data_IF_562123578729
#
_entry.id   IF_562123578729
#
_cell.length_a   1.000
_cell.length_b   1.000
_cell.length_c   1.000
_cell.angle_alpha   90.00
_cell.angle_beta   90.00
_cell.angle_gamma   90.00
#
_symmetry.space_group_name_H-M   'P 1'
#
loop_
_entity.id
_entity.type
_entity.pdbx_description
1 polymer ?
#
# COMPACT_ATOMS: atom_id res chain seq x y z
N UNK A 1 -5.80 9.29 -1.09
CA UNK A 1 -7.86 8.34 -0.28
C UNK A 1 -7.27 7.03 0.22
N UNK A 2 -7.79 6.71 1.20
CA UNK A 2 -7.51 5.28 1.64
C UNK A 2 -9.02 4.33 1.33
N UNK A 3 -8.88 3.40 0.60
CA UNK A 3 -10.04 2.82 0.43
C UNK A 3 -9.98 1.42 1.10
N UNK A 4 -10.67 0.93 2.16
CA UNK A 4 -10.33 -0.74 2.92
C UNK A 4 -11.30 -1.47 2.72
N UNK A 5 -11.08 -2.75 2.26
CA UNK A 5 -11.88 -4.10 2.15
C UNK A 5 -12.43 -4.12 2.92
N UNK A 6 -13.53 -5.23 3.06
CA UNK A 6 -14.15 -5.93 4.63
C UNK A 6 -12.81 -6.35 5.30
N UNK A 7 -12.33 -6.23 6.32
CA UNK A 7 -11.24 -7.28 7.21
C UNK A 7 -11.62 -8.28 7.44
N UNK A 8 -10.55 -9.01 7.52
CA UNK A 8 -10.92 -10.28 8.66
C UNK A 8 -9.98 -10.58 9.59
N UNK A 9 -10.37 -10.67 10.66
CA UNK A 9 -9.73 -10.64 12.06
C UNK A 9 -9.68 -12.37 12.41
N UNK A 10 -8.10 -12.51 12.78
CA UNK A 10 -7.65 -13.58 13.55
C UNK A 10 -7.41 -13.22 15.16
N UNK A 11 -8.36 -14.08 15.98
CA UNK A 11 -8.07 -13.26 17.57
C UNK A 11 -7.79 -14.45 18.46
N UNK A 12 -6.54 -14.27 18.85
CA UNK A 12 -6.37 -15.42 20.11
C UNK A 12 -5.82 -14.74 21.19
N UNK A 13 -7.06 -14.96 22.31
CA UNK A 13 -7.18 -14.16 23.52
C UNK A 13 -7.00 -12.71 23.75
N UNK A 14 -5.89 -12.26 23.96
CA UNK A 14 -5.58 -10.71 24.25
C UNK A 14 -4.66 -10.19 23.02
N UNK A 15 -4.56 -11.32 21.91
CA UNK A 15 -4.07 -10.43 20.47
C UNK A 15 -5.05 -11.24 19.88
N UNK A 16 -4.32 -10.31 17.79
CA UNK A 16 -5.13 -10.96 17.12
C UNK A 16 -4.45 -9.93 15.93
N UNK A 17 -4.40 -10.49 14.47
CA UNK A 17 -4.57 -9.92 13.31
C UNK A 17 -5.39 -9.88 12.60
N UNK A 18 -5.24 -8.48 12.23
CA UNK A 18 -6.22 -8.15 11.02
C UNK A 18 -5.44 -7.96 9.87
N UNK A 19 -6.02 -8.76 8.59
CA UNK A 19 -5.99 -8.35 7.46
C UNK A 19 -6.76 -7.43 6.49
N UNK A 20 -6.43 -7.06 5.88
CA UNK A 20 -7.70 -5.87 5.24
C UNK A 20 -6.59 -5.56 3.58
N UNK A 21 -7.13 -6.04 2.33
CA UNK A 21 -6.87 -5.09 1.62
C UNK A 21 -7.29 -3.89 1.08
N UNK A 22 -6.32 -2.96 0.60
CA UNK A 22 -6.21 -1.49 0.72
C UNK A 22 -6.39 -1.39 -1.09
N UNK A 23 -7.00 -0.19 -1.22
CA UNK A 23 -6.33 0.77 -2.28
C UNK A 23 -5.70 1.95 -1.60
N UNK A 24 -5.10 2.48 -2.05
CA UNK A 24 -4.04 4.18 -1.49
C UNK A 24 -4.17 5.09 -2.71
N UNK A 25 -4.57 5.83 -2.70
CA UNK A 25 -4.23 6.95 -4.12
C UNK A 25 -4.09 8.23 -3.67
N UNK A 26 -3.59 8.55 -4.39
CA UNK A 26 -3.32 9.61 -4.09
C UNK A 26 -2.41 10.64 -5.62
N UNK A 27 -2.61 11.79 -6.28
CA UNK A 27 -2.24 12.12 -6.86
C UNK A 27 -0.63 13.07 -6.59
N UNK A 28 0.41 12.90 -7.41
CA UNK A 28 1.57 13.61 -7.58
C UNK A 28 2.51 14.06 -8.84
N UNK A 29 3.94 14.52 -8.49
CA UNK A 29 4.36 15.13 -10.20
C UNK A 29 5.62 14.12 -9.67
N UNK A 30 6.08 14.16 -11.50
CA UNK A 30 7.05 13.01 -11.39
C UNK A 30 7.40 13.90 -12.67
N UNK A 31 8.64 14.57 -12.42
CA UNK A 31 9.53 14.93 -13.79
C UNK A 31 8.41 16.17 -14.39
N UNK A 32 7.31 16.83 -13.56
CA UNK A 32 6.86 17.89 -13.63
C UNK A 32 5.77 16.96 -14.82
N UNK A 33 5.30 15.70 -14.87
CA UNK A 33 4.17 15.34 -15.19
C UNK A 33 3.14 14.92 -13.95
N UNK A 34 1.85 15.56 -13.77
CA UNK A 34 1.02 15.37 -12.85
C UNK A 34 0.43 13.65 -13.04
N UNK A 35 0.66 13.19 -12.28
CA UNK A 35 -0.02 11.63 -12.49
C UNK A 35 -0.89 11.03 -11.32
N UNK A 36 -1.68 10.38 -11.16
CA UNK A 36 -2.42 9.38 -10.30
C UNK A 36 -2.19 8.37 -10.23
N UNK A 37 -1.46 7.81 -8.79
CA UNK A 37 -1.11 6.84 -8.18
C UNK A 37 -2.22 5.96 -7.46
N UNK A 38 -2.52 4.81 -7.34
CA UNK A 38 -3.05 3.59 -7.05
C UNK A 38 -2.14 2.61 -6.80
N UNK A 39 -1.97 2.26 -5.69
CA UNK A 39 -1.39 1.43 -4.83
C UNK A 39 -2.11 0.12 -4.43
N UNK A 40 -2.18 -0.84 -4.64
CA UNK A 40 -2.81 -2.34 -4.05
C UNK A 40 -2.24 -2.77 -3.30
N UNK A 41 -2.87 -3.05 -1.79
CA UNK A 41 -2.18 -3.17 -0.57
C UNK A 41 -2.57 -4.21 0.32
N UNK A 42 -2.03 -5.56 0.64
CA UNK A 42 -2.69 -6.19 1.85
C UNK A 42 -2.25 -5.20 3.08
N UNK A 43 -2.91 -4.89 4.27
CA UNK A 43 -2.70 -4.46 5.59
C UNK A 43 -2.86 -5.11 6.59
N UNK A 44 -1.72 -5.85 7.39
CA UNK A 44 -1.60 -6.54 8.67
C UNK A 44 -1.79 -6.01 9.73
N UNK A 45 -2.63 -5.98 10.58
CA UNK A 45 -2.45 -4.83 11.85
C UNK A 45 -2.40 -6.08 12.58
N UNK A 46 -1.14 -6.04 13.47
CA UNK A 46 -0.71 -7.37 15.25
C UNK A 46 -1.54 -6.12 15.97
N UNK A 47 -2.84 -6.34 16.64
CA UNK A 47 -3.19 -5.96 17.79
C UNK A 47 -2.89 -6.76 18.84
N UNK A 48 -3.04 -6.12 19.93
CA UNK A 48 -2.96 -6.32 21.77
C UNK A 48 -4.00 -5.76 22.03
N UNK A 49 -4.74 -6.27 23.46
CA UNK A 49 -5.81 -5.78 24.02
C UNK A 49 -5.53 -5.38 25.56
N UNK A 50 -5.13 -4.30 25.47
CA UNK A 50 -4.77 -3.50 27.15
C UNK A 50 -5.78 -3.20 27.92
N UNK A 51 -6.32 -3.82 29.14
CA UNK A 51 -7.50 -3.21 29.10
C UNK A 51 -8.64 -3.82 28.60
N UNK A 52 -9.88 -3.34 28.39
CA UNK A 52 -11.04 -3.35 27.66
C UNK A 52 -10.71 -3.10 26.14
N UNK A 53 -9.65 -1.90 25.64
CA UNK A 53 -9.82 -1.79 24.57
C UNK A 53 -8.82 -2.43 23.15
N UNK A 54 -8.77 -3.27 22.61
CA UNK A 54 -7.79 -2.96 21.45
C UNK A 54 -7.42 -2.01 20.84
N UNK A 55 -5.65 -2.45 20.73
CA UNK A 55 -4.90 -1.17 20.27
C UNK A 55 -4.04 -1.94 19.38
N UNK A 56 -4.01 -1.05 18.02
CA UNK A 56 -2.59 -1.19 16.91
C UNK A 56 -1.09 -1.52 17.37
N UNK A 57 -0.80 -2.49 17.61
CA UNK A 57 0.75 -2.67 18.26
C UNK A 57 1.93 -2.45 16.87
N UNK A 58 1.34 -3.00 15.71
CA UNK A 58 1.93 -2.52 14.93
C UNK A 58 1.31 -2.58 13.52
N UNK A 59 1.09 -2.06 12.33
CA UNK A 59 0.66 -1.88 10.99
C UNK A 59 2.02 -2.65 10.21
N UNK A 60 1.94 -3.24 9.02
CA UNK A 60 2.78 -3.61 8.20
C UNK A 60 1.89 -3.73 6.63
N UNK A 61 2.60 -3.43 5.73
CA UNK A 61 2.09 -2.71 4.67
C UNK A 61 2.89 -3.49 3.83
N UNK A 62 2.10 -4.52 3.05
CA UNK A 62 2.43 -5.46 1.76
C UNK A 62 2.09 -4.64 0.33
N UNK A 63 2.67 -4.59 -0.37
CA UNK A 63 2.51 -3.62 -1.79
C UNK A 63 2.50 -5.21 -2.64
N UNK A 64 1.55 -4.84 -2.99
CA UNK A 64 1.56 -5.84 -4.44
C UNK A 64 1.36 -5.48 -5.93
N UNK A 65 1.09 -4.50 -5.96
CA UNK A 65 0.79 -3.78 -7.22
C UNK A 65 0.67 -2.48 -7.49
N UNK A 66 1.23 -1.61 -7.62
CA UNK A 66 1.20 0.07 -7.75
C UNK A 66 0.59 0.28 -9.43
N UNK A 67 -0.07 1.17 -9.54
CA UNK A 67 -0.24 1.62 -10.95
C UNK A 67 -0.05 3.31 -10.85
N UNK A 68 1.01 4.06 -12.09
CA UNK A 68 0.82 5.42 -12.27
C UNK A 68 0.14 5.60 -13.41
N UNK A 69 -0.94 6.20 -13.47
CA UNK A 69 -1.14 7.09 -14.75
C UNK A 69 -1.10 8.72 -14.74
N UNK A 70 -0.69 9.03 -15.78
CA UNK A 70 -1.04 10.38 -15.61
C UNK A 70 -2.08 11.00 -15.63
N UNK A 71 -2.45 12.14 -15.44
CA UNK A 71 -3.85 13.05 -15.50
C UNK A 71 -4.17 13.15 -16.28
N UNK A 72 -3.55 13.76 -17.27
CA UNK A 72 -3.48 14.42 -18.58
C UNK A 72 -3.72 13.38 -19.66
N UNK A 73 -4.79 12.62 -20.58
CA UNK A 73 -4.42 11.20 -21.08
C UNK A 73 -3.57 11.61 -22.56
N UNK A 74 -3.14 10.50 -22.75
CA UNK A 74 -1.74 10.54 -24.38
C UNK A 74 -0.55 11.34 -23.48
N UNK A 75 -0.39 12.04 -22.06
CA UNK A 75 0.59 12.21 -21.67
C UNK A 75 1.41 11.41 -21.41
N UNK A 76 2.99 11.12 -22.16
CA UNK A 76 4.17 10.01 -21.46
C UNK A 76 5.07 10.66 -20.18
N UNK A 77 5.29 9.98 -19.72
CA UNK A 77 5.90 10.20 -18.26
C UNK A 77 7.60 10.07 -18.40
N UNK A 78 8.24 11.31 -18.70
CA UNK A 78 10.21 10.75 -19.25
C UNK A 78 10.72 10.35 -18.10
N UNK A 79 10.24 8.93 -18.19
CA UNK A 79 11.23 8.18 -17.05
C UNK A 79 12.49 7.35 -18.32
N UNK A 80 13.75 7.54 -16.69
CA UNK A 80 14.44 6.88 -17.10
C UNK A 80 14.77 4.98 -17.29
N UNK A 81 14.86 4.24 -18.44
CA UNK A 81 14.70 3.16 -18.23
C UNK A 81 16.13 2.43 -17.97
N UNK A 82 16.88 3.23 -18.84
CA UNK A 82 18.50 2.56 -18.14
C UNK A 82 18.63 2.85 -16.10
N UNK A 83 18.82 3.53 -15.69
CA UNK A 83 18.10 3.88 -13.90
C UNK A 83 17.43 2.88 -13.70
N UNK A 84 15.83 2.89 -14.33
CA UNK A 84 14.88 2.14 -13.85
C UNK A 84 15.54 0.60 -13.39
N UNK A 85 16.24 0.32 -14.88
CA UNK A 85 16.86 -1.21 -14.91
C UNK A 85 17.83 -1.96 -13.43
N UNK A 86 18.72 -0.75 -13.05
CA UNK A 86 19.16 -0.90 -11.65
C UNK A 86 18.68 -0.57 -10.58
N UNK A 87 17.38 -0.83 -10.67
CA UNK A 87 16.55 -0.14 -9.67
C UNK A 87 15.92 -1.78 -8.93
N UNK A 88 16.18 -2.32 -7.69
CA UNK A 88 15.62 -3.66 -7.92
C UNK A 88 14.23 -3.68 -7.89
N UNK A 89 13.37 -4.49 -8.92
CA UNK A 89 12.24 -4.84 -8.85
C UNK A 89 11.31 -5.00 -7.06
N UNK A 90 10.78 -4.40 -6.97
CA UNK A 90 9.64 -5.22 -5.86
C UNK A 90 9.08 -6.25 -6.07
N UNK A 91 9.35 -7.39 -5.69
CA UNK A 91 8.71 -8.61 -5.95
C UNK A 91 7.46 -8.42 -4.87
N UNK A 92 5.97 -8.80 -5.50
CA UNK A 92 4.97 -8.68 -4.92
C UNK A 92 5.01 -9.34 -3.75
N UNK A 93 4.41 -8.81 -2.42
CA UNK A 93 4.38 -9.54 -1.14
C UNK A 93 6.10 -8.99 -0.40
N UNK A 94 6.36 -7.76 -0.66
CA UNK A 94 7.82 -7.58 0.46
C UNK A 94 6.72 -7.02 1.49
N UNK A 95 7.01 -7.07 2.85
CA UNK A 95 6.73 -6.22 3.47
C UNK A 95 7.81 -5.59 4.02
N UNK A 96 7.23 -3.77 4.12
CA UNK A 96 7.53 -2.91 5.13
C UNK A 96 6.91 -2.28 6.35
#
# INVERSE_FOLDING_TARGET
MHQLAAPVAHVDGNRAVLEVSAQIQFRDDIEGVRVDLVSFTRLLYQLERIGDDWKIKVLRAIYERDTITPVVPGTSIPLDSERLAQIREQPAGLVI
#
